data_IF_834349485869
#
_entry.id   IF_834349485869
#
_cell.length_a   1.000
_cell.length_b   1.000
_cell.length_c   1.000
_cell.angle_alpha   90.00
_cell.angle_beta   90.00
_cell.angle_gamma   90.00
#
_symmetry.space_group_name_H-M   'P 1'
#
loop_
_entity.id
_entity.type
_entity.pdbx_description
1 polymer ?
#
# COMPACT_ATOMS: atom_id res chain seq x y z
N UNK A 1 1.46 2.41 -20.81
CA UNK A 1 2.82 3.08 -20.09
C UNK A 1 2.35 1.90 -18.21
N UNK A 2 3.56 1.11 -18.27
CA UNK A 2 2.98 0.42 -16.70
C UNK A 2 3.37 1.32 -15.70
N UNK A 3 2.81 2.25 -14.88
CA UNK A 3 2.91 3.00 -14.07
C UNK A 3 3.81 2.56 -13.02
N UNK A 4 4.74 2.61 -12.57
CA UNK A 4 5.85 2.27 -11.89
C UNK A 4 5.24 2.26 -10.00
N UNK A 5 4.13 1.90 -9.80
CA UNK A 5 3.94 2.30 -8.37
C UNK A 5 4.41 1.74 -7.04
N UNK A 6 4.97 2.01 -6.15
CA UNK A 6 5.54 1.68 -5.15
C UNK A 6 5.44 2.74 -4.20
N UNK A 7 5.19 1.44 -2.64
CA UNK A 7 5.23 1.81 -1.27
C UNK A 7 6.64 1.57 -0.65
N UNK A 8 6.87 2.61 0.27
CA UNK A 8 7.66 2.44 1.02
C UNK A 8 7.46 1.51 2.48
N UNK A 9 8.29 0.72 2.65
CA UNK A 9 8.03 0.13 4.22
C UNK A 9 7.01 0.38 5.15
N UNK A 10 6.83 1.61 5.46
CA UNK A 10 5.80 2.58 6.28
C UNK A 10 4.65 2.93 5.62
N UNK A 11 4.09 3.41 4.48
CA UNK A 11 3.42 2.80 4.20
C UNK A 11 2.40 1.71 3.51
N UNK A 12 3.57 1.02 3.54
CA UNK A 12 2.64 -0.69 3.22
C UNK A 12 2.19 -1.10 4.26
N UNK A 13 2.68 -0.73 5.66
CA UNK A 13 2.40 -1.27 7.00
C UNK A 13 1.03 -1.03 7.04
N UNK A 14 0.49 0.60 6.59
CA UNK A 14 -0.06 1.51 7.08
C UNK A 14 -1.47 0.72 6.19
N UNK A 15 -1.52 0.62 4.74
CA UNK A 15 -1.57 -0.39 3.83
C UNK A 15 -2.30 -1.63 4.23
N UNK A 16 -1.13 -2.57 4.70
CA UNK A 16 -1.82 -3.90 5.34
C UNK A 16 -2.82 -3.61 6.99
N UNK A 17 -2.72 -2.57 7.48
CA UNK A 17 -3.24 -2.42 8.27
C UNK A 17 -2.86 -2.76 10.01
N UNK A 18 -1.34 -2.46 10.23
CA UNK A 18 -0.77 -3.41 11.05
C UNK A 18 0.82 -2.20 11.32
N UNK A 19 0.96 -2.16 12.59
CA UNK A 19 2.14 -1.04 12.89
C UNK A 19 3.48 -1.68 12.56
N UNK A 20 4.32 -0.93 12.27
CA UNK A 20 5.27 -1.05 11.06
C UNK A 20 6.21 -1.97 11.74
N UNK A 21 6.70 -2.34 12.87
CA UNK A 21 7.43 -3.40 13.63
C UNK A 21 6.56 -4.89 13.83
N UNK A 22 5.42 -4.46 13.74
CA UNK A 22 4.85 -6.10 12.89
C UNK A 22 5.14 -6.30 12.21
N UNK A 23 4.81 -5.15 11.16
CA UNK A 23 4.52 -5.49 9.47
C UNK A 23 6.41 -5.99 8.95
N UNK A 24 7.33 -5.23 10.19
CA UNK A 24 8.80 -5.98 9.72
C UNK A 24 8.98 -7.02 10.12
N UNK A 25 8.21 -7.68 11.22
CA UNK A 25 7.87 -9.19 11.56
C UNK A 25 7.57 -10.35 10.58
N UNK A 26 6.72 -9.60 9.80
CA UNK A 26 6.32 -10.20 8.65
C UNK A 26 7.42 -10.70 7.85
N UNK A 27 7.92 -9.76 7.68
CA UNK A 27 9.05 -9.89 6.35
C UNK A 27 10.13 -10.27 6.83
N UNK A 28 10.49 -10.46 8.49
CA UNK A 28 11.57 -11.08 8.43
C UNK A 28 11.08 -12.60 8.97
N UNK A 29 9.77 -12.99 8.90
CA UNK A 29 9.45 -14.53 8.59
C UNK A 29 9.70 -15.34 7.69
N UNK A 30 9.79 -13.83 6.43
CA UNK A 30 9.84 -14.56 5.09
C UNK A 30 8.28 -14.78 4.52
N UNK A 31 7.35 -13.43 4.38
CA UNK A 31 6.24 -13.20 4.20
C UNK A 31 6.60 -12.79 2.41
N UNK A 32 6.08 -13.34 1.05
CA UNK A 32 6.04 -13.13 0.24
C UNK A 32 7.18 -12.96 -0.30
N UNK A 33 8.29 -14.49 -0.45
CA UNK A 33 9.48 -14.27 -0.46
C UNK A 33 9.65 -14.09 -1.97
N UNK A 34 9.56 -14.12 -2.99
CA UNK A 34 10.00 -13.49 -4.34
C UNK A 34 9.32 -12.20 -4.72
N UNK A 35 8.95 -11.66 -4.07
CA UNK A 35 8.27 -10.15 -4.63
C UNK A 35 8.50 -8.50 -3.85
N UNK A 36 8.86 -7.82 -4.69
CA UNK A 36 9.34 -6.86 -4.21
C UNK A 36 10.96 -5.94 -5.02
N UNK A 37 11.54 -4.59 -4.75
CA UNK A 37 12.20 -4.22 -5.40
C UNK A 37 13.58 -3.45 -4.18
N UNK A 38 14.55 -4.48 -4.38
CA UNK A 38 15.89 -3.94 -4.10
C UNK A 38 16.29 -2.70 -4.30
N UNK A 39 16.91 -1.85 -3.47
CA UNK A 39 17.66 -0.61 -3.29
C UNK A 39 18.68 -0.89 -4.45
N UNK A 40 19.20 0.24 -5.27
CA UNK A 40 19.77 -0.16 -5.92
C UNK A 40 21.47 -0.48 -5.60
N UNK A 41 22.04 -0.41 -4.42
CA UNK A 41 23.16 -0.55 -3.93
C UNK A 41 24.15 -1.86 -4.11
N UNK A 42 23.33 -2.84 -4.34
CA UNK A 42 24.09 -4.49 -4.62
C UNK A 42 24.91 -4.59 -5.94
N UNK A 43 26.50 -4.50 -5.33
CA UNK A 43 27.61 -4.94 -6.40
C UNK A 43 27.25 -6.54 -6.85
N UNK A 44 27.41 -6.29 -8.10
CA UNK A 44 26.89 -7.78 -8.62
C UNK A 44 27.33 -9.28 -8.08
N UNK A 45 28.11 -8.99 -6.92
CA UNK A 45 28.76 -10.35 -7.07
C UNK A 45 28.48 -10.84 -5.41
N UNK A 46 27.42 -10.27 -4.92
CA UNK A 46 27.07 -10.73 -3.45
C UNK A 46 25.52 -11.70 -3.53
N UNK A 47 26.37 -12.96 -2.75
CA UNK A 47 25.26 -14.11 -2.88
C UNK A 47 24.37 -14.11 -2.34
N UNK A 48 22.80 -14.63 -3.59
CA UNK A 48 21.35 -14.81 -3.16
C UNK A 48 21.06 -14.80 -1.81
N UNK A 49 21.56 -15.67 -1.33
CA UNK A 49 21.52 -15.57 0.42
C UNK A 49 21.46 -15.01 1.17
N UNK A 50 22.57 -13.95 0.59
CA UNK A 50 23.03 -12.60 1.84
C UNK A 50 22.19 -11.48 1.34
N UNK A 51 21.93 -11.80 -0.11
CA UNK A 51 20.60 -10.35 -0.33
C UNK A 51 19.28 -10.90 0.15
N UNK A 52 18.55 -12.19 0.29
CA UNK A 52 17.61 -12.45 0.73
C UNK A 52 17.62 -12.51 2.10
N UNK A 53 18.76 -12.61 2.71
CA UNK A 53 18.38 -12.46 4.81
C UNK A 53 18.45 -10.77 4.65
N UNK A 54 17.91 -9.96 4.50
CA UNK A 54 18.34 -8.36 3.89
C UNK A 54 17.07 -8.04 3.65
N UNK A 55 15.61 -8.57 3.55
CA UNK A 55 14.57 -7.83 2.81
C UNK A 55 13.85 -6.78 3.84
N UNK A 56 14.20 -6.59 4.76
CA UNK A 56 13.86 -5.73 5.83
C UNK A 56 14.55 -4.20 5.07
N UNK A 57 15.37 -4.48 3.97
CA UNK A 57 15.68 -3.16 3.60
C UNK A 57 15.03 -2.88 2.01
N UNK A 58 14.04 -3.53 1.74
CA UNK A 58 13.51 -3.36 0.60
C UNK A 58 12.95 -1.77 0.22
N UNK A 59 13.01 -0.90 -1.25
CA UNK A 59 12.88 -0.20 -1.09
C UNK A 59 10.90 1.00 -1.26
N UNK A 60 10.53 -0.30 -1.88
CA UNK A 60 9.13 -0.51 -2.30
C UNK A 60 8.04 -1.30 -2.33
N UNK A 61 7.06 -1.68 -2.43
CA UNK A 61 6.15 -2.09 -2.75
C UNK A 61 5.06 -2.07 -3.73
N UNK A 62 4.73 -2.86 -4.72
CA UNK A 62 3.89 -2.69 -5.65
C UNK A 62 2.42 -3.37 -5.36
N UNK A 63 1.31 -2.87 -6.09
CA UNK A 63 0.24 -3.50 -6.08
C UNK A 63 -0.59 -4.31 -5.43
N UNK A 64 -0.06 -5.73 -6.11
CA UNK A 64 -0.20 -6.84 -6.05
C UNK A 64 0.63 -7.37 -4.53
N UNK A 65 1.59 -7.01 -4.00
CA UNK A 65 2.62 -6.88 -2.71
C UNK A 65 1.18 -6.55 -1.94
N UNK A 66 0.75 -5.29 -1.92
CA UNK A 66 -0.04 -4.62 -0.82
C UNK A 66 -0.99 -5.49 -0.79
N UNK A 67 -1.63 -5.92 -1.71
CA UNK A 67 -2.98 -6.59 -1.66
C UNK A 67 -2.59 -7.85 -1.16
N UNK A 68 -1.40 -8.43 -0.93
CA UNK A 68 -1.01 -9.75 -0.08
C UNK A 68 -0.99 -9.70 0.95
N UNK A 69 -0.07 -8.49 1.69
CA UNK A 69 -0.11 -8.48 3.25
C UNK A 69 -1.45 -7.68 3.55
N UNK A 70 -2.24 -6.88 2.70
CA UNK A 70 -3.35 -7.18 3.09
C UNK A 70 -4.20 -8.08 3.43
N UNK A 71 -4.63 -9.18 2.48
CA UNK A 71 -5.31 -10.13 2.72
C UNK A 71 -4.14 -11.15 3.96
N UNK A 72 -3.03 -10.85 4.22
CA UNK A 72 -2.83 -11.75 5.50
C UNK A 72 -3.29 -11.08 7.02
N UNK A 73 -2.96 -9.90 6.75
CA UNK A 73 -4.45 -9.47 8.07
C UNK A 73 -5.48 -10.24 8.23
N UNK A 74 -6.34 -9.49 7.16
CA UNK A 74 -7.61 -10.64 7.22
C UNK A 74 -7.61 -12.15 7.60
N UNK A 75 -6.77 -13.00 7.11
CA UNK A 75 -6.51 -14.09 7.39
C UNK A 75 -5.81 -14.80 8.90
N UNK A 76 -5.23 -13.71 9.49
CA UNK A 76 -4.77 -14.00 10.87
C UNK A 76 -5.50 -13.16 11.61
N UNK A 77 -6.05 -11.83 11.25
CA UNK A 77 -7.72 -11.73 12.12
C UNK A 77 -8.44 -12.70 12.24
N UNK A 78 -9.11 -13.15 11.07
CA UNK A 78 -10.10 -14.56 11.35
C UNK A 78 -9.73 -15.58 12.36
N UNK A 79 -8.25 -15.36 12.53
CA UNK A 79 -8.07 -16.95 13.77
C UNK A 79 -7.01 -18.13 12.86
N UNK A 80 -6.59 -17.58 11.58
CA UNK A 80 -5.61 -18.52 11.17
C UNK A 80 -4.22 -18.38 11.59
N UNK A 81 -3.81 -19.45 11.86
CA UNK A 81 -2.07 -19.36 12.41
C UNK A 81 -1.28 -18.95 10.99
N UNK A 82 0.05 -18.37 11.34
CA UNK A 82 0.91 -18.06 10.26
C UNK A 82 1.39 -19.21 9.62
N UNK A 83 1.53 -20.08 10.13
CA UNK A 83 2.13 -21.70 9.10
C UNK A 83 1.04 -21.94 7.92
N UNK A 84 -0.57 -21.24 8.04
CA UNK A 84 -1.44 -21.23 7.27
C UNK A 84 -1.26 -19.88 6.10
N UNK A 85 -1.43 -19.57 6.95
CA UNK A 85 -1.28 -18.27 6.17
C UNK A 85 -0.27 -17.76 4.76
N UNK A 86 0.78 -18.08 5.16
CA UNK A 86 1.81 -17.50 4.96
C UNK A 86 1.83 -18.37 3.34
N UNK A 87 1.80 -19.91 3.07
CA UNK A 87 2.06 -20.24 2.08
C UNK A 87 0.71 -19.99 1.36
N UNK A 88 -0.69 -19.62 1.84
CA UNK A 88 -1.84 -19.09 0.79
C UNK A 88 -1.39 -17.98 0.11
N UNK A 89 -0.83 -16.64 0.91
CA UNK A 89 -0.85 -15.06 0.48
C UNK A 89 0.64 -15.82 -0.35
N UNK A 90 1.34 -15.98 -0.22
CA UNK A 90 2.34 -16.38 -1.04
C UNK A 90 2.74 -17.01 -1.82
N UNK A 91 0.97 -17.89 -2.40
CA UNK A 91 0.98 -18.35 -3.81
C UNK A 91 1.08 -17.31 -5.28
N UNK A 92 2.00 -17.98 -6.04
CA UNK A 92 2.16 -17.35 -7.46
C UNK A 92 0.98 -16.55 -8.07
N UNK A 93 0.14 -17.85 -8.25
CA UNK A 93 -1.19 -17.68 -8.66
C UNK A 93 -2.01 -16.60 -7.75
N UNK A 94 -2.33 -16.42 -7.02
CA UNK A 94 -3.15 -15.51 -5.74
C UNK A 94 -2.14 -14.15 -6.28
N UNK A 95 -1.33 -14.39 -5.89
CA UNK A 95 0.04 -12.67 -6.12
C UNK A 95 -0.62 -12.19 -7.79
N UNK A 96 -0.38 -13.41 -8.82
CA UNK A 96 -0.59 -12.65 -10.00
C UNK A 96 -2.04 -12.17 -10.39
N UNK A 97 -3.30 -13.49 -9.70
CA UNK A 97 -4.23 -12.55 -9.77
C UNK A 97 -4.67 -11.40 -9.57
N UNK A 98 -4.06 -10.77 -8.82
CA UNK A 98 -3.94 -9.23 -8.19
C UNK A 98 -4.24 -8.44 -9.46
N UNK A 99 -3.52 -8.90 -10.56
CA UNK A 99 -3.51 -7.56 -11.76
C UNK A 99 -4.13 -7.63 -12.34
N UNK A 100 -4.99 -9.22 -12.75
CA UNK A 100 -5.54 -9.88 -13.85
C UNK A 100 -6.76 -8.55 -13.65
N UNK A 101 -7.19 -8.28 -14.84
CA UNK A 101 -8.18 -7.66 -15.15
C UNK A 101 -9.51 -8.34 -16.09
N UNK A 102 -9.16 -9.70 -16.22
CA UNK A 102 -10.18 -10.53 -17.02
C UNK A 102 -11.03 -11.20 -15.81
N UNK A 103 -11.29 -11.29 -14.60
CA UNK A 103 -12.15 -11.20 -13.53
C UNK A 103 -12.12 -12.74 -13.51
N UNK A 104 -11.11 -13.90 -14.11
CA UNK A 104 -11.16 -14.55 -13.92
C UNK A 104 -10.66 -15.75 -12.58
N UNK A 105 -10.26 -14.86 -11.51
CA UNK A 105 -10.18 -15.31 -9.76
C UNK A 105 -10.89 -14.13 -9.36
N UNK A 106 -12.13 -14.21 -8.64
CA UNK A 106 -12.75 -13.58 -7.82
C UNK A 106 -13.12 -13.74 -6.47
N UNK A 107 -12.78 -15.10 -6.00
CA UNK A 107 -12.52 -15.45 -4.61
C UNK A 107 -11.94 -16.32 -4.36
N UNK A 108 -10.93 -16.25 -2.86
CA UNK A 108 -10.09 -17.20 -2.05
C UNK A 108 -11.24 -17.97 -1.42
N UNK A 109 -11.20 -18.98 -1.48
CA UNK A 109 -12.35 -20.03 -0.21
C UNK A 109 -11.31 -20.85 -0.20
N UNK A 110 -11.35 -20.72 2.10
CA UNK A 110 -10.07 -21.42 2.76
C UNK A 110 -11.29 -22.70 3.74
N UNK A 111 -11.01 -23.64 3.45
CA UNK A 111 -11.41 -24.90 3.55
C UNK A 111 -10.47 -25.49 4.80
N UNK A 112 -11.30 -27.09 5.25
CA UNK A 112 -10.63 -27.20 6.79
C UNK A 112 -9.95 -26.70 7.37
N UNK A 113 -10.16 -25.93 8.09
CA UNK A 113 -9.14 -24.94 9.02
C UNK A 113 -7.86 -24.26 7.85
N UNK A 114 -8.15 -24.32 6.66
CA UNK A 114 -6.60 -23.70 5.97
C UNK A 114 -5.91 -25.06 5.81
N UNK A 115 -6.27 -26.16 5.71
CA UNK A 115 -5.41 -27.08 5.12
C UNK A 115 -5.23 -27.52 3.59
N UNK A 116 -6.56 -27.00 3.17
CA UNK A 116 -7.23 -26.66 1.31
C UNK A 116 -7.49 -24.89 1.39
N UNK A 117 -7.07 -24.43 -0.08
CA UNK A 117 -7.75 -23.23 -0.28
C UNK A 117 -8.02 -23.21 -1.95
N UNK A 118 -9.26 -22.66 -2.18
CA UNK A 118 -9.28 -22.62 -3.79
C UNK A 118 -9.17 -21.30 -4.13
N UNK A 119 -9.18 -20.99 -5.60
CA UNK A 119 -9.25 -19.69 -6.27
C UNK A 119 -10.06 -20.73 -6.85
N UNK A 120 -11.23 -19.10 -7.61
CA UNK A 120 -11.91 -19.48 -8.50
C UNK A 120 -13.10 -18.24 -8.71
N UNK A 121 -13.57 -18.39 -9.75
CA UNK A 121 -15.20 -17.33 -10.67
C UNK A 121 -16.31 -17.80 -9.32
N UNK A 122 -16.98 -16.87 -9.67
CA UNK A 122 -18.50 -17.05 -8.82
C UNK A 122 -19.06 -18.02 -9.37
N UNK A 123 -19.36 -18.83 -10.31
CA UNK A 123 -19.89 -19.69 -11.38
C UNK A 123 -19.14 -21.21 -10.38
N UNK A 124 -18.05 -21.57 -10.80
CA UNK A 124 -17.47 -22.45 -9.86
C UNK A 124 -17.51 -22.46 -8.30
N UNK A 125 -17.73 -21.31 -7.74
CA UNK A 125 -17.74 -21.52 -6.48
C UNK A 125 -19.63 -21.70 -6.50
N UNK A 126 -20.28 -20.90 -6.83
CA UNK A 126 -21.87 -21.33 -7.22
C UNK A 126 -21.89 -22.92 -7.36
N UNK A 127 -21.30 -23.28 -8.45
CA UNK A 127 -21.04 -25.47 -8.30
C UNK A 127 -21.07 -25.88 -7.29
N UNK A 128 -19.81 -25.33 -6.75
CA UNK A 128 -19.11 -26.04 -5.57
C UNK A 128 -19.80 -26.05 -4.44
N UNK A 129 -20.47 -25.59 -3.91
CA UNK A 129 -21.40 -24.96 -3.25
C UNK A 129 -22.54 -26.03 -3.15
N UNK A 130 -23.59 -25.95 -4.36
CA UNK A 130 -24.44 -26.57 -4.92
C UNK A 130 -24.02 -28.26 -5.05
N UNK A 131 -22.80 -28.18 -5.34
CA UNK A 131 -22.84 -29.64 -4.83
C UNK A 131 -22.48 -30.42 -3.72
N UNK A 132 -22.15 -29.15 -2.44
CA UNK A 132 -22.01 -29.58 -1.26
C UNK A 132 -20.63 -30.01 -0.94
N UNK A 133 -19.46 -30.16 -1.98
CA UNK A 133 -18.49 -30.15 -2.01
C UNK A 133 -17.72 -29.78 -0.59
N UNK A 134 -17.96 -28.23 -0.63
CA UNK A 134 -17.49 -27.29 0.39
C UNK A 134 -18.21 -27.07 1.59
N UNK A 135 -19.44 -27.59 1.37
CA UNK A 135 -20.80 -27.04 2.58
C UNK A 135 -20.16 -27.05 3.80
N UNK A 136 -19.76 -27.87 4.47
CA UNK A 136 -19.05 -28.51 5.53
C UNK A 136 -18.03 -28.19 6.08
N UNK A 137 -17.36 -27.14 5.32
CA UNK A 137 -15.71 -27.61 5.82
C UNK A 137 -15.07 -25.93 5.40
N UNK A 138 -16.36 -25.18 5.25
CA UNK A 138 -15.78 -23.47 4.69
C UNK A 138 -15.87 -22.63 6.20
N UNK A 139 -14.19 -21.99 6.59
CA UNK A 139 -13.79 -21.31 7.20
C UNK A 139 -14.36 -20.15 6.74
N UNK A 140 -13.86 -19.59 6.12
CA UNK A 140 -14.06 -18.23 5.10
C UNK A 140 -13.70 -17.97 4.07
N UNK A 141 -14.65 -17.36 3.38
CA UNK A 141 -14.48 -16.87 1.55
C UNK A 141 -14.47 -15.38 1.65
N UNK A 142 -12.95 -15.26 1.10
CA UNK A 142 -12.99 -13.89 0.83
C UNK A 142 -13.39 -13.36 -0.78
N UNK A 143 -13.92 -11.99 -1.01
CA UNK A 143 -14.33 -11.52 -2.39
C UNK A 143 -12.87 -10.59 -2.51
N UNK A 144 -12.23 -11.10 -3.80
CA UNK A 144 -11.06 -10.24 -3.97
C UNK A 144 -10.73 -9.18 -4.51
N UNK A 145 -12.49 -8.51 -5.19
CA UNK A 145 -12.64 -7.00 -5.88
C UNK A 145 -12.51 -6.27 -4.87
N UNK A 146 -13.25 -6.65 -3.50
CA UNK A 146 -14.07 -6.08 -2.54
C UNK A 146 -12.06 -5.82 -1.81
N UNK A 147 -11.40 -6.74 -1.65
CA UNK A 147 -9.77 -6.49 -1.13
C UNK A 147 -9.16 -5.79 -2.11
N UNK A 148 -9.18 -5.91 -2.83
CA UNK A 148 -8.42 -5.50 -3.99
C UNK A 148 -8.30 -3.56 -4.08
N UNK A 149 -10.14 -3.25 -3.89
CA UNK A 149 -10.97 -2.22 -4.12
C UNK A 149 -10.33 -1.37 -2.62
N UNK A 150 -10.26 -1.76 -1.42
CA UNK A 150 -9.96 -1.60 0.11
C UNK A 150 -8.48 -1.01 0.24
N UNK A 151 -7.44 -2.01 -0.73
CA UNK A 151 -6.13 -1.78 -1.33
C UNK A 151 -5.88 -1.03 -1.70
N UNK A 152 -6.38 -0.19 -2.64
CA UNK A 152 -6.43 1.24 -3.13
C UNK A 152 -6.46 2.36 -2.77
N UNK A 153 -7.95 2.20 -1.80
CA UNK A 153 -8.14 3.38 -0.68
C UNK A 153 -7.19 3.70 -0.18
N UNK A 154 -6.86 2.70 0.75
CA UNK A 154 -5.64 2.51 1.70
C UNK A 154 -4.23 2.97 1.17
N UNK A 155 -3.90 2.90 -0.30
CA UNK A 155 -2.85 3.27 -1.07
C UNK A 155 -2.97 4.74 -1.32
N UNK A 156 -4.20 5.28 -1.26
CA UNK A 156 -4.26 7.04 -1.40
C UNK A 156 -3.98 7.05 -0.38
N UNK A 157 -4.78 6.72 0.38
CA UNK A 157 -4.67 7.21 2.11
C UNK A 157 -2.89 7.59 2.54
N UNK A 158 -2.32 6.53 2.52
CA UNK A 158 -1.16 6.12 3.12
C UNK A 158 -0.47 7.36 2.11
N UNK A 159 -0.39 7.40 0.82
CA UNK A 159 0.54 8.36 0.38
C UNK A 159 0.48 9.75 -0.17
N UNK A 160 -0.82 10.03 0.89
CA UNK A 160 -1.31 11.23 1.35
C UNK A 160 -0.69 11.81 2.44
N UNK A 161 -0.73 10.59 3.48
CA UNK A 161 -0.74 11.00 5.00
C UNK A 161 1.21 11.05 5.02
N UNK A 162 1.88 10.13 4.06
CA UNK A 162 3.47 10.34 3.96
C UNK A 162 3.28 11.85 3.17
N UNK A 163 3.09 12.15 2.03
CA UNK A 163 3.18 14.16 1.88
C UNK A 163 2.91 14.58 3.21
N UNK A 164 1.48 14.91 4.22
CA UNK A 164 1.42 15.37 5.01
C UNK A 164 2.52 15.54 6.34
N UNK A 165 3.10 14.03 6.11
CA UNK A 165 4.04 14.19 7.37
C UNK A 165 5.87 14.69 7.06
N UNK A 166 5.86 14.38 5.77
CA UNK A 166 6.85 14.94 5.02
C UNK A 166 6.75 16.52 5.75
N UNK A 167 5.61 17.48 5.07
CA UNK A 167 5.87 18.39 5.27
C UNK A 167 6.13 19.56 6.78
N UNK A 168 5.18 18.18 7.50
CA UNK A 168 5.30 18.78 8.73
C UNK A 168 6.66 18.74 9.34
N UNK A 169 7.04 17.90 8.64
CA UNK A 169 8.77 17.36 9.41
C UNK A 169 9.41 18.54 8.62
N UNK A 170 9.65 18.60 7.83
CA UNK A 170 10.52 19.99 7.14
C UNK A 170 9.57 21.50 6.81
N UNK A 171 8.79 21.81 7.74
CA UNK A 171 7.94 22.56 7.70
C UNK A 171 8.51 24.07 7.89
N UNK A 172 9.80 23.81 8.28
CA UNK A 172 11.06 24.95 8.46
C UNK A 172 11.82 25.55 7.74
N UNK A 173 11.88 24.84 6.11
CA UNK A 173 12.58 24.72 5.86
C UNK A 173 11.61 25.17 4.20
N UNK A 174 11.81 26.13 3.39
CA UNK A 174 11.19 26.84 2.30
C UNK A 174 11.80 27.46 1.56
N UNK A 175 12.12 27.34 0.39
CA UNK A 175 13.08 28.36 -1.13
C UNK A 175 12.26 29.53 -0.94
N UNK A 176 13.50 30.58 -1.23
CA UNK A 176 13.36 32.16 -1.03
C UNK A 176 14.13 32.24 -2.18
N UNK A 177 13.86 33.25 -3.20
CA UNK A 177 14.34 33.60 -4.31
C UNK A 177 15.24 35.04 -4.09
N UNK A 178 16.50 34.76 -4.02
CA UNK A 178 17.45 35.96 -3.30
C UNK A 178 18.38 35.95 -2.29
N UNK A 179 19.17 36.99 -2.23
CA UNK A 179 20.36 37.09 -1.15
C UNK A 179 20.03 36.86 0.35
N UNK A 180 18.82 37.35 0.56
CA UNK A 180 18.05 37.52 2.10
C UNK A 180 17.62 36.69 2.60
N UNK A 181 18.11 35.89 3.76
CA UNK A 181 17.02 35.19 5.08
C UNK A 181 15.41 36.16 4.90
N UNK A 182 14.86 35.15 5.14
CA UNK A 182 13.16 35.45 5.62
C UNK A 182 13.35 36.51 7.17
N UNK A 183 12.56 36.80 7.77
CA UNK A 183 12.45 37.94 8.79
C UNK A 183 11.72 36.97 9.66
N UNK A 184 12.13 36.46 10.75
CA UNK A 184 11.91 35.88 11.68
C UNK A 184 10.38 35.56 11.72
N UNK A 185 9.26 36.54 11.58
CA UNK A 185 8.01 36.75 11.95
C UNK A 185 7.50 36.33 10.59
N UNK A 186 8.22 36.41 9.20
CA UNK A 186 7.68 36.12 7.91
C UNK A 186 7.99 34.38 8.13
N UNK A 187 9.11 34.12 8.55
CA UNK A 187 9.17 32.06 8.34
C UNK A 187 8.23 31.51 9.50
N UNK A 188 8.10 32.15 10.57
CA UNK A 188 6.83 31.31 11.70
C UNK A 188 5.95 31.49 10.98
N UNK A 189 5.09 32.57 9.74
CA UNK A 189 3.63 32.58 9.75
C UNK A 189 3.71 31.85 8.47
N UNK A 190 5.07 31.16 7.41
CA UNK A 190 5.11 30.73 6.65
C UNK A 190 5.13 29.68 7.33
N UNK A 191 5.96 29.00 7.63
CA UNK A 191 5.39 27.38 8.55
C UNK A 191 4.65 27.14 9.12
N UNK A 192 3.83 28.28 9.89
CA UNK A 192 2.22 27.94 9.89
C UNK A 192 1.39 27.47 8.89
N UNK A 193 1.40 28.24 7.79
CA UNK A 193 0.90 28.15 6.62
C UNK A 193 1.39 26.56 6.28
N UNK A 194 1.91 26.29 6.16
CA UNK A 194 2.98 25.13 5.30
C UNK A 194 1.85 24.12 6.16
N UNK A 195 2.21 23.77 7.88
CA UNK A 195 1.05 23.02 8.77
C UNK A 195 -0.01 23.23 8.56
N UNK A 196 -0.67 24.04 8.09
CA UNK A 196 -1.84 24.12 8.14
C UNK A 196 -2.55 23.46 6.52
N UNK A 197 -1.80 23.60 5.67
CA UNK A 197 -1.79 22.56 4.37
C UNK A 197 -1.73 21.33 3.97
N UNK A 198 -0.75 21.06 5.17
CA UNK A 198 -0.36 19.93 5.65
C UNK A 198 -1.68 18.97 6.40
N UNK A 199 -2.21 19.84 7.20
CA UNK A 199 -3.26 19.33 7.84
C UNK A 199 -4.72 19.01 7.08
N UNK A 200 -4.19 19.84 5.97
CA UNK A 200 -5.74 19.49 4.53
C UNK A 200 -5.18 18.43 3.83
N UNK A 201 -4.14 18.26 3.57
CA UNK A 201 -3.57 17.06 2.52
C UNK A 201 -4.12 15.43 3.81
N UNK A 202 -3.67 15.63 5.05
CA UNK A 202 -4.14 14.58 6.16
C UNK A 202 -5.67 14.51 6.28
N UNK A 203 -6.40 15.21 6.00
CA UNK A 203 -7.78 15.62 5.80
C UNK A 203 -8.29 14.77 4.64
N UNK A 204 -7.70 14.76 3.44
CA UNK A 204 -7.92 14.48 2.04
C UNK A 204 -7.78 13.09 2.11
N UNK A 205 -6.25 12.22 2.70
CA UNK A 205 -6.33 11.16 3.18
C UNK A 205 -7.43 10.61 3.92
N UNK A 206 -8.43 10.65 5.17
CA UNK A 206 -9.12 10.26 5.46
C UNK A 206 -10.30 10.21 4.66
N UNK A 207 -10.57 11.16 3.59
CA UNK A 207 -11.86 11.07 2.17
C UNK A 207 -11.02 10.26 1.34
N UNK A 208 -10.08 9.90 0.99
CA UNK A 208 -10.00 9.20 0.56
C UNK A 208 -9.21 7.57 1.10
N UNK A 209 -9.40 7.63 1.91
CA UNK A 209 -9.75 6.21 2.57
C UNK A 209 -11.32 5.51 2.55
N UNK A 210 -12.20 6.19 2.27
CA UNK A 210 -13.41 6.34 2.26
C UNK A 210 -13.77 6.26 0.69
N UNK A 211 -12.81 6.19 -0.21
CA UNK A 211 -13.33 6.42 -1.79
C UNK A 211 -13.18 7.77 -2.56
N UNK A 212 -13.40 8.63 -1.50
CA UNK A 212 -13.45 10.00 -1.99
C UNK A 212 -12.29 10.40 -3.18
N UNK A 213 -12.92 10.57 -4.42
CA UNK A 213 -12.03 11.55 -5.60
C UNK A 213 -11.18 12.98 -5.45
N UNK A 214 -10.45 12.67 -4.32
CA UNK A 214 -9.69 14.06 -4.07
C UNK A 214 -8.80 14.45 -4.66
N UNK A 215 -7.77 13.47 -5.64
CA UNK A 215 -6.36 14.19 -6.36
C UNK A 215 -6.71 15.53 -6.77
N UNK A 216 -7.58 15.92 -7.31
CA UNK A 216 -7.99 17.22 -7.84
C UNK A 216 -7.53 18.33 -6.54
N UNK A 217 -8.11 17.72 -5.52
CA UNK A 217 -8.15 19.01 -4.36
C UNK A 217 -6.84 18.83 -3.80
N UNK A 218 -5.83 17.37 -4.21
CA UNK A 218 -4.61 17.78 -3.58
C UNK A 218 -3.58 18.40 -4.82
N UNK A 219 -3.81 18.51 -6.04
CA UNK A 219 -2.98 19.13 -7.05
C UNK A 219 -3.09 20.47 -6.38
N UNK A 220 -4.77 21.37 -6.00
CA UNK A 220 -4.85 22.53 -5.54
C UNK A 220 -3.67 22.72 -4.55
N UNK A 221 -3.68 22.34 -3.48
CA UNK A 221 -3.12 22.70 -2.42
C UNK A 221 -1.43 22.30 -2.20
N UNK A 222 -1.41 21.18 -3.56
CA UNK A 222 0.70 21.04 -3.84
C UNK A 222 0.96 22.41 -4.82
N UNK A 223 0.10 23.47 -5.64
CA UNK A 223 -0.03 24.44 -5.66
C UNK A 223 0.50 25.46 -4.99
N UNK A 224 -0.20 25.61 -4.11
CA UNK A 224 -0.03 26.55 -2.74
C UNK A 224 1.11 26.58 -1.86
N UNK A 225 1.29 25.08 -1.53
CA UNK A 225 2.70 24.95 -1.58
C UNK A 225 3.98 25.39 -2.18
N UNK A 226 3.48 25.30 -3.44
CA UNK A 226 5.20 25.90 -4.68
C UNK A 226 4.48 27.46 -4.19
N UNK A 227 3.55 28.06 -4.27
CA UNK A 227 3.80 29.72 -3.75
C UNK A 227 4.25 30.03 -2.73
N UNK A 228 4.15 28.95 -1.52
CA UNK A 228 5.13 29.63 -0.48
C UNK A 228 6.50 28.87 -0.86
N UNK A 229 6.95 28.69 -1.66
CA UNK A 229 8.27 28.12 -1.95
C UNK A 229 8.46 26.58 -1.19
N UNK A 230 7.74 25.97 -0.75
CA UNK A 230 7.94 24.45 -0.36
C UNK A 230 7.23 23.28 -1.46
N UNK A 231 8.52 22.30 -1.52
CA UNK A 231 8.40 21.32 -2.45
C UNK A 231 7.99 19.93 -1.58
N UNK A 232 7.33 19.08 -1.92
CA UNK A 232 6.90 17.56 -1.18
C UNK A 232 8.14 17.13 -2.22
N UNK A 233 8.64 16.14 -1.56
CA UNK A 233 10.07 14.98 -2.43
C UNK A 233 8.89 14.63 -3.62
N UNK A 234 9.74 14.04 -4.40
CA UNK A 234 9.50 14.03 -5.91
C UNK A 234 8.48 12.48 -5.65
N UNK A 235 9.66 11.83 -5.05
CA UNK A 235 8.98 9.98 -4.83
C UNK A 235 7.83 10.42 -3.89
N UNK A 236 7.46 10.83 -3.35
CA UNK A 236 6.04 10.99 -1.96
C UNK A 236 4.94 11.61 -3.34
N UNK A 237 5.14 12.50 -3.72
CA UNK A 237 4.64 13.21 -4.82
C UNK A 237 4.31 12.19 -6.09
N UNK A 238 5.35 11.24 -6.70
CA UNK A 238 5.02 10.71 -7.56
C UNK A 238 4.12 9.17 -6.84
N UNK A 239 4.47 8.46 -5.66
CA UNK A 239 3.82 7.79 -4.35
C UNK A 239 1.87 7.96 -4.87
N UNK A 240 1.45 9.38 -4.31
CA UNK A 240 0.10 10.34 -4.51
C UNK A 240 -0.33 9.80 -6.31
N UNK A 241 0.29 10.27 -7.04
CA UNK A 241 -0.29 10.13 -8.43
C UNK A 241 -0.17 8.81 -9.29
N UNK A 242 0.94 7.99 -8.55
CA UNK A 242 1.01 6.07 -8.46
C UNK A 242 -0.43 5.48 -8.07
N UNK A 243 -1.08 5.51 -6.86
CA UNK A 243 -2.21 5.58 -5.71
C UNK A 243 -2.79 5.95 -6.89
N UNK A 244 -3.20 7.15 -7.17
CA UNK A 244 -4.93 7.17 -7.77
C UNK A 244 -4.67 7.15 -9.05
N UNK A 245 -3.58 6.40 -9.81
CA UNK A 245 -3.27 5.68 -11.51
C UNK A 245 -3.87 4.52 -11.18
N UNK A 246 -4.09 3.52 -9.46
CA UNK A 246 -4.60 2.51 -9.43
C UNK A 246 -6.13 2.50 -9.92
N UNK A 247 -6.91 1.43 -11.05
CA UNK A 247 -7.92 1.46 -11.60
C UNK A 247 -8.40 0.64 -10.86
N UNK A 248 -9.90 0.72 -10.11
CA UNK A 248 -10.64 -0.56 -9.58
C UNK A 248 -11.86 0.36 -9.89
N UNK A 249 -12.52 0.55 -11.41
CA UNK A 249 -13.78 0.83 -12.03
C UNK A 249 -14.82 0.60 -10.64
N UNK A 250 -15.71 2.00 -10.63
CA UNK A 250 -16.89 2.01 -9.76
C UNK A 250 -17.98 1.61 -11.00
#
# INVERSE_FOLDING_TARGET
MKTIFGLKTAQAADVAGVGYEGFRTWLKRGLLKDTGTLPKFYAPDVSAEIADAKRWRWTAFGYSDLCSFRLTKILLDSGLPWEVVSPIVSDNTLWKSHQSEDGTIQYLVIINQGAEYLLCDRKTLAAQLAAGKIGVSIMTIIDLDHLQKDVVFRSRAAALRAVSTDLKQTSHISAKNGPNLLPPQEAAERKQAIETLADTIDALAIEASEGGKVYGKFEAVRHQLQQLGKFAENSAVSAVAGAFALQHDQ
#
